data_IF_373351410563
#
_entry.id   IF_373351410563
#
_cell.length_a   1.000
_cell.length_b   1.000
_cell.length_c   1.000
_cell.angle_alpha   90.00
_cell.angle_beta   90.00
_cell.angle_gamma   90.00
#
_symmetry.space_group_name_H-M   'P 1'
#
loop_
_entity.id
_entity.type
_entity.pdbx_description
1 polymer ?
#
# COMPACT_ATOMS: atom_id res chain seq x y z
N UNK A 1 -20.10 13.76 7.33
CA UNK A 1 -20.26 13.58 6.26
C UNK A 1 -20.26 13.00 4.96
N UNK A 2 -18.81 12.50 5.19
CA UNK A 2 -18.21 11.52 4.22
C UNK A 2 -19.01 9.56 4.23
N UNK A 3 -19.71 9.44 5.15
CA UNK A 3 -20.39 8.66 5.68
C UNK A 3 -22.10 8.70 5.46
N UNK A 4 -22.76 9.95 4.74
CA UNK A 4 -24.53 10.34 4.75
C UNK A 4 -24.56 9.20 3.75
N UNK A 5 -25.28 9.04 3.77
CA UNK A 5 -26.30 7.66 2.86
C UNK A 5 -26.37 7.97 1.19
N UNK A 6 -26.06 9.67 1.42
CA UNK A 6 -26.98 9.98 -0.18
C UNK A 6 -25.11 10.59 -0.61
N UNK A 7 -24.05 10.34 -0.11
CA UNK A 7 -22.94 11.19 -0.58
C UNK A 7 -21.66 9.31 -0.81
N UNK A 8 -21.90 8.76 0.47
CA UNK A 8 -21.18 7.39 0.92
C UNK A 8 -19.73 7.42 -0.02
N UNK A 9 -18.42 8.55 -0.13
CA UNK A 9 -17.30 8.50 -0.36
C UNK A 9 -16.48 7.88 0.14
N UNK A 10 -16.56 6.86 1.17
CA UNK A 10 -16.27 6.20 2.18
C UNK A 10 -16.39 4.27 2.45
N UNK A 11 -15.77 3.76 1.44
CA UNK A 11 -16.36 2.27 1.34
C UNK A 11 -15.70 1.84 2.80
N UNK A 12 -16.44 0.52 3.12
CA UNK A 12 -15.23 -0.04 4.54
C UNK A 12 -14.66 -0.81 4.28
N UNK A 13 -14.14 -1.31 2.93
CA UNK A 13 -12.66 -1.94 2.53
C UNK A 13 -11.53 -1.66 3.83
N UNK A 14 -11.21 -0.44 3.38
CA UNK A 14 -10.02 0.01 4.45
C UNK A 14 -10.08 -0.34 5.35
N UNK A 15 -11.94 0.17 6.55
CA UNK A 15 -11.69 -0.45 7.92
C UNK A 15 -11.08 -2.10 7.69
N UNK A 16 -11.92 -2.78 6.99
CA UNK A 16 -11.77 -3.93 6.79
C UNK A 16 -10.74 -4.56 6.91
N UNK A 17 -9.84 -4.32 6.11
CA UNK A 17 -8.34 -4.29 6.28
C UNK A 17 -7.66 -4.72 7.41
N UNK A 18 -7.81 -3.70 8.56
CA UNK A 18 -7.59 -3.85 9.69
C UNK A 18 -8.04 -4.54 10.87
N UNK A 19 -9.34 -4.80 10.32
CA UNK A 19 -10.38 -5.68 11.33
C UNK A 19 -10.03 -7.22 10.72
N UNK A 20 -9.78 -7.73 8.96
CA UNK A 20 -8.72 -8.96 9.22
C UNK A 20 -7.72 -9.16 9.48
N UNK A 21 -6.24 -7.85 9.80
CA UNK A 21 -5.40 -8.47 10.51
C UNK A 21 -5.78 -8.36 12.42
N UNK A 22 -6.77 -7.81 12.42
CA UNK A 22 -6.77 -8.02 14.18
C UNK A 22 -7.26 -9.77 14.21
N UNK A 23 -8.20 -10.01 13.54
CA UNK A 23 -8.78 -10.95 13.18
C UNK A 23 -7.47 -12.24 13.33
N UNK A 24 -6.92 -12.15 12.14
CA UNK A 24 -5.57 -12.82 12.42
C UNK A 24 -4.72 -12.61 13.97
N UNK A 25 -4.70 -11.80 14.30
CA UNK A 25 -3.79 -11.66 15.64
C UNK A 25 -4.38 -12.48 16.85
N UNK A 26 -6.21 -12.47 16.83
CA UNK A 26 -6.29 -13.36 17.62
C UNK A 26 -6.95 -14.86 17.62
N UNK A 27 -6.81 -15.35 16.02
CA UNK A 27 -6.44 -16.79 15.64
C UNK A 27 -5.32 -17.31 16.02
N UNK A 28 -3.65 -16.29 16.28
CA UNK A 28 -2.39 -16.74 16.13
C UNK A 28 -2.01 -16.85 17.73
N UNK A 29 -3.20 -16.24 18.47
CA UNK A 29 -3.21 -16.12 19.92
C UNK A 29 -1.77 -15.01 20.07
N UNK A 30 -1.77 -14.03 19.18
CA UNK A 30 -0.84 -13.11 19.29
C UNK A 30 -1.43 -11.79 19.95
N UNK A 31 -2.68 -11.38 20.47
CA UNK A 31 -3.96 -10.40 20.30
C UNK A 31 -2.73 -9.75 21.79
N UNK A 32 -2.18 -8.43 21.64
CA UNK A 32 -1.79 -8.00 22.65
C UNK A 32 -2.01 -6.03 22.40
N UNK A 33 -1.79 -5.70 23.63
CA UNK A 33 -1.94 -4.14 23.40
C UNK A 33 -0.48 -3.65 22.51
N UNK A 34 0.21 -4.26 22.56
CA UNK A 34 1.73 -3.68 21.54
C UNK A 34 1.09 -4.40 20.10
N UNK A 35 0.41 -5.77 19.52
CA UNK A 35 0.13 -6.21 18.60
C UNK A 35 -0.64 -4.93 17.89
N UNK A 36 -1.66 -4.66 18.70
CA UNK A 36 -3.00 -3.78 18.37
C UNK A 36 -2.62 -2.17 17.99
N UNK A 37 -1.71 -1.68 18.63
CA UNK A 37 -0.58 -0.70 18.53
C UNK A 37 0.20 -0.76 17.02
N UNK A 38 0.73 -2.05 16.57
CA UNK A 38 2.09 -1.97 15.74
C UNK A 38 1.19 -2.90 14.53
N UNK A 39 0.09 -3.67 14.66
CA UNK A 39 -0.03 -4.54 13.06
C UNK A 39 -0.40 -3.35 12.25
N UNK A 40 -1.56 -2.55 12.34
CA UNK A 40 -1.59 -1.69 10.95
C UNK A 40 -0.30 -0.63 10.47
N UNK A 41 0.45 -0.24 11.27
CA UNK A 41 2.04 0.17 11.17
C UNK A 41 2.96 -0.82 9.78
N UNK A 42 2.78 -2.06 10.45
CA UNK A 42 3.54 -3.03 9.76
C UNK A 42 3.01 -3.72 8.73
N UNK A 43 1.30 -3.63 8.11
CA UNK A 43 1.02 -3.25 7.27
C UNK A 43 0.74 -2.34 6.42
N UNK A 44 0.92 -0.97 6.94
CA UNK A 44 1.39 0.35 6.05
C UNK A 44 2.94 -0.30 5.42
N UNK A 45 4.06 -0.75 6.03
CA UNK A 45 5.11 -1.30 5.79
C UNK A 45 5.30 -2.18 4.68
N UNK A 46 4.83 -3.43 4.78
CA UNK A 46 4.89 -3.83 4.24
C UNK A 46 3.81 -3.47 2.53
N UNK A 47 2.64 -2.92 2.51
CA UNK A 47 2.33 -1.98 1.75
C UNK A 47 3.25 -1.31 0.75
N UNK A 48 3.93 -0.43 1.54
CA UNK A 48 4.98 0.79 1.03
C UNK A 48 6.36 -0.20 0.14
N UNK A 49 6.57 -1.41 0.77
CA UNK A 49 7.58 -1.84 0.16
C UNK A 49 7.43 -2.51 -1.03
N UNK A 50 6.16 -3.48 -1.11
CA UNK A 50 5.32 -3.84 -2.53
C UNK A 50 5.05 -2.53 -2.96
N UNK A 51 4.76 -1.35 -2.89
CA UNK A 51 4.50 -0.56 -3.56
C UNK A 51 6.35 0.09 -4.31
N UNK A 52 6.80 -0.37 -3.47
CA UNK A 52 8.71 0.17 -4.43
C UNK A 52 8.67 -0.91 -5.28
N UNK A 53 8.50 -2.32 -4.76
CA UNK A 53 8.95 -3.36 -5.72
C UNK A 53 7.85 -3.14 -7.08
N UNK A 54 6.49 -2.47 -7.06
CA UNK A 54 5.30 -2.65 -7.88
C UNK A 54 6.12 -1.58 -9.02
N UNK A 55 6.51 -0.50 -8.29
CA UNK A 55 6.93 0.82 -9.05
C UNK A 55 8.16 0.76 -10.08
N UNK A 56 9.10 -0.08 -9.22
CA UNK A 56 10.36 -0.96 -10.28
C UNK A 56 10.01 -1.74 -11.05
N UNK A 57 8.91 -2.56 -10.94
CA UNK A 57 8.67 -3.57 -12.00
C UNK A 57 7.48 -2.65 -12.95
N UNK A 58 7.22 -1.73 -13.02
CA UNK A 58 6.61 -0.90 -14.12
C UNK A 58 7.43 -0.29 -14.86
N UNK A 59 8.03 0.46 -14.21
CA UNK A 59 9.40 1.53 -14.60
C UNK A 59 10.38 0.08 -15.48
N UNK A 60 10.87 -1.05 -15.18
CA UNK A 60 10.99 -1.88 -16.02
C UNK A 60 10.71 -2.01 -17.56
N UNK A 61 8.91 -2.30 -17.19
CA UNK A 61 8.72 -2.69 -18.01
C UNK A 61 8.43 -1.57 -19.28
N UNK A 62 8.03 -0.53 -18.71
CA UNK A 62 7.87 0.77 -19.66
C UNK A 62 9.23 1.03 -20.30
N UNK A 63 10.38 1.39 -19.45
CA UNK A 63 11.55 2.25 -20.10
C UNK A 63 12.78 1.77 -20.00
N UNK A 64 12.48 0.05 -19.30
CA UNK A 64 14.12 -0.74 -19.07
C UNK A 64 14.55 -1.00 -17.87
N UNK A 65 15.79 -2.07 -17.91
CA UNK A 65 16.30 -1.99 -16.41
C UNK A 65 16.91 -0.54 -15.64
N UNK A 66 17.17 0.21 -16.37
CA UNK A 66 17.85 1.61 -16.07
C UNK A 66 16.83 2.28 -15.44
N UNK A 67 15.59 2.50 -15.92
CA UNK A 67 14.72 3.20 -15.53
C UNK A 67 14.38 2.58 -14.22
N UNK A 68 14.18 1.53 -14.17
CA UNK A 68 13.89 0.50 -12.83
C UNK A 68 14.70 0.82 -11.63
N UNK A 69 15.94 0.42 -12.12
CA UNK A 69 17.07 0.92 -10.73
C UNK A 69 17.41 2.42 -9.86
N UNK A 70 16.61 3.62 -11.10
CA UNK A 70 16.63 4.64 -10.79
C UNK A 70 15.55 5.22 -10.45
N UNK A 71 14.45 4.68 -10.48
CA UNK A 71 12.93 4.62 -9.85
C UNK A 71 13.07 3.75 -8.11
N UNK A 72 13.54 2.59 -8.03
CA UNK A 72 13.86 1.83 -6.91
C UNK A 72 14.58 3.09 -6.16
N UNK A 73 15.97 3.33 -6.45
CA UNK A 73 16.81 4.23 -5.74
C UNK A 73 16.12 5.84 -5.53
N UNK A 74 15.33 6.70 -6.00
CA UNK A 74 14.58 7.43 -5.85
C UNK A 74 13.57 7.25 -4.66
N UNK A 75 12.73 5.75 -4.84
CA UNK A 75 11.87 6.13 -3.81
C UNK A 75 12.57 5.60 -2.09
N UNK A 76 13.60 4.98 -2.46
CA UNK A 76 14.68 4.45 -1.00
C UNK A 76 15.00 5.77 -0.28
N UNK A 77 15.46 6.58 -1.30
CA UNK A 77 16.17 8.29 -0.62
C UNK A 77 14.81 9.08 -0.56
N UNK A 78 13.89 9.08 -1.18
CA UNK A 78 12.52 9.85 -1.26
C UNK A 78 12.13 9.98 0.55
N UNK A 79 12.49 10.98 1.17
CA UNK A 79 12.04 11.27 2.71
C UNK A 79 10.23 10.95 2.77
N UNK A 80 9.95 11.68 1.88
CA UNK A 80 8.25 11.86 1.74
C UNK A 80 7.69 11.01 1.27
N UNK A 81 8.16 9.89 0.68
CA UNK A 81 7.92 8.68 0.31
C UNK A 81 7.47 7.59 1.68
N UNK A 82 8.49 7.87 2.99
CA UNK A 82 8.52 7.27 4.18
C UNK A 82 7.38 8.02 4.95
N UNK A 83 7.59 9.37 4.95
CA UNK A 83 6.82 10.08 5.74
C UNK A 83 5.37 9.78 5.61
N UNK A 84 4.44 9.83 3.89
CA UNK A 84 3.34 9.38 3.63
C UNK A 84 2.91 8.19 3.12
N UNK A 85 3.55 7.15 2.63
CA UNK A 85 3.36 5.95 2.57
C UNK A 85 3.38 4.50 3.59
N UNK A 86 3.70 4.91 4.77
CA UNK A 86 3.59 4.48 5.81
C UNK A 86 3.11 4.81 6.79
N UNK A 87 1.94 5.70 6.14
CA UNK A 87 0.29 6.18 6.97
C UNK A 87 -0.63 5.88 6.87
N UNK A 88 -1.74 5.12 7.54
CA UNK A 88 -2.63 4.71 7.36
C UNK A 88 -3.83 5.36 6.55
N UNK A 89 -3.15 6.14 4.95
CA UNK A 89 -4.26 6.19 4.07
C UNK A 89 -4.85 5.71 2.74
N UNK A 90 -6.05 5.52 2.66
CA UNK A 90 -6.42 5.28 1.74
C UNK A 90 -5.51 5.34 0.86
N UNK A 91 -5.19 6.61 -0.10
CA UNK A 91 -4.57 6.54 -1.25
C UNK A 91 -3.29 5.75 -1.49
N UNK A 92 -2.69 5.28 -0.42
CA UNK A 92 -1.54 4.36 0.14
C UNK A 92 -1.57 3.20 -0.90
N UNK A 93 -2.88 2.59 -0.54
CA UNK A 93 -3.36 1.63 -0.79
C UNK A 93 -4.21 1.50 -1.92
N UNK A 94 -4.77 1.99 -2.21
CA UNK A 94 -4.71 2.60 -4.17
C UNK A 94 -4.01 2.85 -5.04
N UNK A 95 -2.82 3.67 -4.53
CA UNK A 95 -1.39 3.55 -5.33
C UNK A 95 -0.95 2.65 -5.62
N UNK A 96 -0.70 1.35 -4.56
CA UNK A 96 0.03 0.08 -4.67
C UNK A 96 -0.77 -0.82 -5.75
N UNK A 97 -2.23 -0.59 -5.26
CA UNK A 97 -3.26 -1.49 -5.94
C UNK A 97 -3.02 -1.26 -7.90
N UNK A 98 -3.33 0.34 -8.18
CA UNK A 98 -3.04 0.54 -9.33
C UNK A 98 -2.08 -0.04 -9.91
N UNK A 99 -0.63 0.73 -9.04
CA UNK A 99 0.72 0.24 -9.58
C UNK A 99 0.54 -1.28 -9.61
N UNK A 100 0.24 -1.97 -9.30
CA UNK A 100 0.61 -3.67 -9.41
C UNK A 100 -0.57 -4.10 -10.29
N UNK A 101 -1.57 -3.27 -10.47
CA UNK A 101 -2.63 -3.18 -11.75
C UNK A 101 -1.93 -2.70 -13.57
N UNK A 102 -1.29 -2.15 -12.97
CA UNK A 102 -0.92 -1.41 -14.39
C UNK A 102 0.66 -2.34 -14.89
N UNK A 103 1.07 -2.92 -14.11
CA UNK A 103 2.41 -4.08 -14.09
C UNK A 103 1.88 -5.31 -15.39
N UNK A 104 0.56 -5.41 -15.05
CA UNK A 104 -0.35 -6.42 -16.12
C UNK A 104 -1.34 -6.01 -17.55
N UNK A 105 -1.17 -4.54 -17.27
CA UNK A 105 -2.26 -3.91 -18.09
C UNK A 105 -1.57 -4.09 -19.76
N UNK A 106 -2.32 -4.32 -20.92
CA UNK A 106 -1.87 -4.41 -21.87
C UNK A 106 -1.70 -2.82 -22.25
N UNK A 107 -0.42 -1.99 -22.66
CA UNK A 107 -0.25 -0.95 -22.70
C UNK A 107 0.28 -1.41 -24.21
N UNK A 108 -1.07 -0.49 -25.40
CA UNK A 108 -0.46 -0.08 -26.80
C UNK A 108 1.09 0.28 -26.92
N UNK A 109 2.08 -0.16 -27.87
CA UNK A 109 3.27 0.24 -28.16
C UNK A 109 3.13 0.47 -29.86
#
# INVERSE_FOLDING_TARGET
WKWRADVKLRGYAHPLLYAAMYRLGDALGARSAWFTRNAPRAAHATLAALHDVGCARLARRLYGADAAAWTLALRLINWFVFFCETRSFVNCVEAVCVTWALTTWPFER
#
